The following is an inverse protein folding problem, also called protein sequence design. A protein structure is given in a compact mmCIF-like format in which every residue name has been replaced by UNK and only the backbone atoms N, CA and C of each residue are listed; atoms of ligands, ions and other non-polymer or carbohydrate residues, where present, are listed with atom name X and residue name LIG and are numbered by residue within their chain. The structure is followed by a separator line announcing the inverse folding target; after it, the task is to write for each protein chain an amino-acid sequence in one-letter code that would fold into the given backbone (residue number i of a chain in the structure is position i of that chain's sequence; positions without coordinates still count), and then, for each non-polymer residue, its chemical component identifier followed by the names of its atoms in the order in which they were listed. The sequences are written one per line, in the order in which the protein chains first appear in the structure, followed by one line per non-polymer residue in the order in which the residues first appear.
data_IF_658174600276
#
_entry.id   IF_658174600276
#
_cell.length_a   1.000
_cell.length_b   1.000
_cell.length_c   1.000
_cell.angle_alpha   90.00
_cell.angle_beta   90.00
_cell.angle_gamma   90.00
#
_symmetry.space_group_name_H-M   'P 1'
#
loop_
_entity.id
_entity.type
_entity.pdbx_description
1 polymer ?
#
# COMPACT_ATOMS: atom_id res chain seq x y z
N UNK A 1 19.05 10.88 -18.29
CA UNK A 1 19.79 11.35 -17.53
C UNK A 1 20.09 9.92 -16.95
N UNK A 2 21.34 9.27 -16.91
CA UNK A 2 22.06 8.20 -16.22
C UNK A 2 22.99 9.02 -14.74
N UNK A 3 22.42 9.25 -13.98
CA UNK A 3 23.00 9.77 -12.87
C UNK A 3 23.66 8.34 -12.28
N UNK A 4 24.66 8.76 -11.42
CA UNK A 4 25.26 7.75 -10.20
C UNK A 4 24.09 7.02 -9.66
N UNK A 5 24.58 6.07 -9.59
CA UNK A 5 23.47 5.28 -8.58
C UNK A 5 23.93 6.02 -7.10
N UNK A 6 22.72 5.57 -6.21
CA UNK A 6 22.77 6.49 -5.11
C UNK A 6 22.09 5.17 -3.96
N UNK A 7 23.78 5.09 -2.91
CA UNK A 7 22.83 3.99 -1.86
C UNK A 7 21.41 4.29 -1.38
N UNK A 8 20.74 3.89 -0.83
CA UNK A 8 19.84 3.61 0.08
C UNK A 8 19.80 3.22 1.57
N UNK A 9 19.61 4.57 2.36
CA UNK A 9 19.63 3.52 3.79
C UNK A 9 18.93 3.00 4.06
N UNK A 10 18.66 1.70 5.21
CA UNK A 10 17.57 1.06 5.84
C UNK A 10 17.21 1.86 6.84
N UNK A 11 15.96 2.23 6.65
CA UNK A 11 15.46 3.03 8.02
C UNK A 11 14.62 2.07 8.56
N UNK A 12 13.94 1.21 8.42
CA UNK A 12 13.40 0.03 9.23
C UNK A 12 12.63 -0.97 8.56
N UNK A 13 11.66 -1.67 9.25
CA UNK A 13 11.75 -3.18 8.58
C UNK A 13 10.16 -3.07 9.38
N UNK A 14 9.27 -3.91 8.79
CA UNK A 14 7.51 -4.05 9.26
C UNK A 14 6.95 -5.25 9.27
N UNK A 15 6.76 -5.60 10.27
CA UNK A 15 6.39 -6.96 10.52
C UNK A 15 4.89 -7.23 10.15
N UNK A 16 4.28 -7.73 9.05
CA UNK A 16 2.80 -8.14 8.92
C UNK A 16 2.62 -9.60 9.33
N UNK A 17 1.45 -9.26 9.30
CA UNK A 17 0.93 -11.10 9.30
C UNK A 17 1.30 -12.24 8.55
N UNK A 18 1.86 -13.02 8.79
CA UNK A 18 2.79 -14.60 8.46
C UNK A 18 1.91 -14.91 7.44
N UNK A 19 3.03 -15.30 6.61
CA UNK A 19 2.49 -15.28 5.54
C UNK A 19 2.23 -13.94 3.81
N UNK A 20 2.26 -12.74 4.62
CA UNK A 20 1.93 -11.85 3.45
C UNK A 20 3.14 -11.48 2.82
N UNK A 21 2.77 -11.87 1.38
CA UNK A 21 4.12 -12.13 -0.01
C UNK A 21 3.63 -9.73 -0.35
N UNK A 22 4.12 -9.19 0.15
CA UNK A 22 4.23 -7.91 -0.50
C UNK A 22 4.19 -7.73 -1.96
N UNK A 23 3.47 -7.03 -2.32
CA UNK A 23 3.57 -5.96 -4.16
C UNK A 23 3.41 -5.71 -3.94
N UNK A 24 2.96 -4.34 -3.01
CA UNK A 24 3.67 -2.53 -3.67
C UNK A 24 2.96 -2.15 -2.01
N UNK A 25 2.76 -1.18 -2.25
CA UNK A 25 2.32 0.54 -1.18
C UNK A 25 2.31 1.38 -1.91
N UNK A 26 1.62 2.81 -1.23
CA UNK A 26 1.14 3.73 -1.72
C UNK A 26 0.49 4.55 -0.39
N UNK A 27 0.97 5.88 -0.41
CA UNK A 27 1.00 6.87 0.59
C UNK A 27 -0.35 7.73 0.26
N UNK A 28 -1.34 8.09 0.67
CA UNK A 28 -2.57 8.81 0.48
C UNK A 28 -1.66 10.51 0.22
N UNK A 29 -2.36 10.93 -0.44
CA UNK A 29 -2.45 12.36 -1.37
C UNK A 29 -2.26 13.26 0.02
N UNK A 30 -2.65 13.24 1.56
CA UNK A 30 -2.66 14.23 2.71
C UNK A 30 -1.63 13.85 3.52
N UNK A 31 -1.03 12.24 3.01
CA UNK A 31 -0.14 11.36 4.24
C UNK A 31 -0.89 10.69 5.04
N UNK A 32 -2.12 10.90 5.07
CA UNK A 32 -2.70 10.62 6.26
C UNK A 32 -3.16 8.65 6.65
N UNK A 33 -2.42 8.19 5.43
CA UNK A 33 -2.70 6.74 5.18
C UNK A 33 -1.81 6.36 3.97
N UNK A 34 -1.63 4.87 4.50
CA UNK A 34 -0.89 3.91 4.18
C UNK A 34 -1.24 2.93 3.54
N UNK A 35 -1.18 2.10 2.25
CA UNK A 35 -1.50 1.11 1.76
C UNK A 35 -0.49 0.36 1.70
N UNK A 36 -0.83 -1.21 1.94
CA UNK A 36 0.12 -2.43 1.65
C UNK A 36 -0.42 -3.27 1.08
N UNK A 37 -0.12 -3.96 -0.15
CA UNK A 37 -1.10 -4.61 -0.82
C UNK A 37 -0.10 -5.83 -0.68
N UNK A 38 -0.52 -7.08 -0.34
CA UNK A 38 0.13 -8.53 -0.49
C UNK A 38 -1.09 -9.17 -0.86
N UNK A 39 -0.01 -10.68 -1.36
CA UNK A 39 -1.46 -11.80 -1.82
C UNK A 39 -2.13 -12.26 -1.03
N UNK A 40 -4.01 -12.13 -1.47
CA UNK A 40 -4.76 -12.31 -0.22
C UNK A 40 -4.92 -10.85 0.90
N UNK A 41 -4.06 -10.12 0.99
CA UNK A 41 -4.62 -9.01 1.69
C UNK A 41 -4.40 -7.65 1.07
N UNK A 42 -5.16 -6.56 1.06
CA UNK A 42 -4.92 -5.06 1.77
C UNK A 42 -4.67 -4.59 3.24
N UNK A 43 -3.40 -4.23 3.82
CA UNK A 43 -3.41 -3.45 4.63
C UNK A 43 -3.38 -1.79 4.53
N UNK A 44 -4.62 -1.49 5.62
CA UNK A 44 -4.10 0.05 5.50
C UNK A 44 -3.56 1.02 7.24
N UNK A 45 -2.80 1.46 6.71
CA UNK A 45 -2.21 2.33 7.92
C UNK A 45 -3.03 3.82 8.02
N UNK A 46 -3.23 4.02 9.63
CA UNK A 46 -3.27 5.58 9.48
C UNK A 46 -2.46 6.11 10.28
N UNK A 47 -1.63 7.46 9.62
CA UNK A 47 -0.95 7.91 9.94
C UNK A 47 -1.24 9.47 10.30
N UNK A 48 -0.65 9.64 11.92
CA UNK A 48 -0.65 11.01 11.71
C UNK A 48 0.39 12.43 11.51
N UNK A 49 0.35 13.29 11.48
CA UNK A 49 0.67 14.30 10.39
C UNK A 49 1.94 14.19 11.03
N UNK A 50 1.99 13.65 12.32
CA UNK A 50 3.82 14.60 12.41
C UNK A 50 4.71 13.03 12.58
N UNK A 51 3.68 12.14 12.58
CA UNK A 51 4.23 10.51 12.85
C UNK A 51 5.26 10.32 11.36
N UNK A 52 6.42 9.54 11.64
CA UNK A 52 7.21 9.13 10.25
C UNK A 52 6.56 7.86 9.91
N UNK A 53 6.66 7.44 8.79
CA UNK A 53 6.06 6.55 7.95
C UNK A 53 6.44 5.04 8.55
N UNK A 54 7.79 5.06 9.13
CA UNK A 54 8.55 3.78 9.63
C UNK A 54 7.47 3.28 11.00
N UNK A 55 6.76 4.73 11.68
CA UNK A 55 6.37 4.50 13.33
C UNK A 55 5.06 4.24 12.95
N UNK A 56 4.41 4.53 12.10
CA UNK A 56 2.99 4.57 11.64
C UNK A 56 2.54 3.11 10.71
N UNK A 57 3.91 2.24 10.36
CA UNK A 57 3.75 0.75 9.79
C UNK A 57 4.18 0.00 10.44
N UNK A 58 4.91 0.17 11.56
CA UNK A 58 5.26 -0.60 12.90
C UNK A 58 4.14 -0.85 14.00
N UNK A 59 2.95 -0.05 13.09
CA UNK A 59 1.63 -0.16 14.15
C UNK A 59 1.13 -1.77 13.77
N UNK A 60 -0.16 -1.68 14.32
CA UNK A 60 -1.30 -2.72 13.80
C UNK A 60 -2.20 -1.96 13.03
N UNK A 61 -2.03 -2.97 11.50
CA UNK A 61 -2.83 -2.24 10.43
C UNK A 61 -4.71 -2.94 10.44
N UNK A 62 -5.01 -2.17 10.07
CA UNK A 62 -6.42 -2.34 9.21
C UNK A 62 -6.39 -3.80 8.50
N UNK A 63 -7.73 -4.07 7.97
CA UNK A 63 -7.57 -5.14 6.86
C UNK A 63 -8.34 -4.52 6.29
N UNK A 64 -8.18 -4.11 4.86
CA UNK A 64 -9.25 -3.03 3.98
C UNK A 64 -9.98 -4.07 3.16
N UNK A 65 -10.96 -2.97 2.36
CA UNK A 65 -11.78 -4.53 1.49
C UNK A 65 -11.39 -4.91 0.35
N UNK A 66 -10.82 -6.28 0.09
CA UNK A 66 -10.18 -7.14 -0.38
C UNK A 66 -11.17 -7.45 -2.04
N UNK A 67 -10.50 -7.17 -3.12
CA UNK A 67 -11.25 -7.98 -4.33
C UNK A 67 -10.40 -9.28 -4.42
N UNK A 68 -11.20 -10.13 -4.65
CA UNK A 68 -10.43 -12.11 -4.51
C UNK A 68 -9.58 -11.65 -6.47
N UNK A 69 -8.30 -11.24 -6.17
CA UNK A 69 -7.68 -11.12 -7.74
C UNK A 69 -6.71 -12.89 -7.78
N UNK A 70 -5.95 -13.42 -9.02
CA UNK A 70 -5.50 -14.25 -9.26
C UNK A 70 -4.12 -13.95 -8.42
N UNK A 71 -3.84 -12.69 -8.87
CA UNK A 71 -1.89 -11.92 -8.14
C UNK A 71 -2.50 -10.57 -8.19
N UNK A 72 -2.65 -9.81 -6.81
CA UNK A 72 -3.02 -8.69 -7.00
C UNK A 72 -1.17 -7.95 -7.11
N UNK A 73 -1.18 -7.12 -8.35
CA UNK A 73 0.57 -6.35 -8.34
C UNK A 73 0.53 -5.01 -7.89
N UNK A 74 -0.41 -4.05 -8.67
CA UNK A 74 -0.18 -2.69 -7.92
C UNK A 74 -1.39 -2.37 -6.80
N UNK A 75 -1.15 -1.40 -6.04
CA UNK A 75 -1.99 -0.03 -4.89
C UNK A 75 -2.10 1.20 -5.72
N UNK A 76 -2.56 1.93 -5.73
CA UNK A 76 -2.58 3.36 -5.69
C UNK A 76 -3.99 4.54 -4.81
N UNK A 77 -3.60 5.13 -4.48
CA UNK A 77 -4.50 5.85 -3.77
C UNK A 77 -5.47 7.05 -4.74
N UNK A 78 -6.08 7.45 -4.96
CA UNK A 78 -7.07 8.47 -6.21
C UNK A 78 -6.61 9.65 -5.40
N UNK A 79 -6.73 10.61 -6.82
CA UNK A 79 -5.90 11.75 -5.78
C UNK A 79 -6.46 12.84 -5.11
N UNK A 80 -8.07 11.56 -4.75
CA UNK A 80 -8.78 12.71 -3.84
C UNK A 80 -8.85 11.87 -2.50
N UNK A 81 -7.83 11.03 -2.66
CA UNK A 81 -7.51 9.95 -1.02
C UNK A 81 -8.79 9.52 -0.36
N UNK A 82 -10.21 9.54 -1.43
CA UNK A 82 -11.37 8.77 -0.68
C UNK A 82 -11.18 6.90 -1.09
N UNK A 83 -10.21 6.84 -2.11
CA UNK A 83 -10.51 5.68 -2.52
C UNK A 83 -8.95 5.27 -2.80
N UNK A 84 -9.03 3.87 -3.17
CA UNK A 84 -7.63 2.71 -3.87
C UNK A 84 -8.13 2.32 -4.88
N UNK A 85 -7.30 1.99 -6.07
CA UNK A 85 -7.50 1.43 -7.27
C UNK A 85 -6.37 0.25 -6.63
N UNK A 86 -6.68 -1.07 -7.25
CA UNK A 86 -6.12 -1.89 -7.52
C UNK A 86 -5.88 -2.97 -8.82
N UNK A 87 -5.22 -3.65 -9.16
CA UNK A 87 -5.06 -4.37 -10.45
C UNK A 87 -4.34 -5.46 -10.42
N UNK A 88 -4.56 -6.49 -10.77
CA UNK A 88 -3.79 -8.13 -10.63
C UNK A 88 -2.90 -7.99 -12.33
N UNK A 89 -1.66 -9.12 -12.00
CA UNK A 89 -1.29 -9.09 -13.35
C UNK A 89 -2.17 -9.53 -14.54
N UNK A 90 -1.84 -9.44 -15.34
CA UNK A 90 -2.13 -9.53 -17.02
C UNK A 90 -1.97 -8.54 -17.84
N UNK A 91 -2.67 -9.18 -19.19
CA UNK A 91 -2.47 -8.39 -20.55
C UNK A 91 -3.54 -7.08 -20.74
N UNK A 92 -4.75 -7.69 -19.99
CA UNK A 92 -5.80 -7.14 -19.91
C UNK A 92 -6.51 -6.67 -18.67
N UNK A 93 -6.09 -6.57 -17.46
CA UNK A 93 -6.80 -6.81 -16.00
C UNK A 93 -7.65 -5.62 -15.90
N UNK A 94 -8.57 -5.96 -15.10
CA UNK A 94 -9.84 -5.28 -14.67
C UNK A 94 -8.60 -4.08 -13.74
N UNK A 95 -9.10 -2.72 -13.97
CA UNK A 95 -8.87 -1.72 -12.50
C UNK A 95 -10.21 -2.17 -11.35
N UNK A 96 -9.44 -1.98 -10.55
CA UNK A 96 -10.75 -2.22 -9.13
C UNK A 96 -10.50 -0.55 -8.77
N UNK A 97 -11.56 -0.18 -8.26
CA UNK A 97 -11.63 0.67 -7.22
C UNK A 97 -12.29 0.37 -6.13
N UNK A 98 -11.73 0.62 -4.69
CA UNK A 98 -12.52 0.43 -3.61
C UNK A 98 -12.30 1.86 -2.99
N UNK A 99 -13.50 2.03 -2.23
CA UNK A 99 -13.46 3.01 -1.46
C UNK A 99 -13.35 2.71 -0.03
N UNK A 100 -12.54 4.05 0.25
CA UNK A 100 -11.96 3.60 1.63
C UNK A 100 -13.45 4.05 3.18
N UNK A 101 -13.94 3.11 3.91
CA UNK A 101 -14.86 3.90 4.79
C UNK A 101 -13.80 4.29 5.47
N UNK A 102 -14.17 5.50 6.21
CA UNK A 102 -13.76 6.36 7.83
C UNK A 102 -14.49 5.65 8.77
#
# INVERSE_FOLDING_TARGET
ATGDPVALDKVGEIDLPPASLVTAADLSPDGSAIAVRAYGSEFLFDRDVNESIIDALSGEPCTGPMIAEVQGEAIAFAADGRSYMTIPEGADPTLHRVRRRR
#
